data_IF_038324630836
#
_entry.id   IF_038324630836
#
_cell.length_a   1.000
_cell.length_b   1.000
_cell.length_c   1.000
_cell.angle_alpha   90.00
_cell.angle_beta   90.00
_cell.angle_gamma   90.00
#
_symmetry.space_group_name_H-M   'P 1'
#
loop_
_entity.id
_entity.type
_entity.pdbx_description
1 polymer ?
#
# COMPACT_ATOMS: atom_id res chain seq x y z
N UNK A 1 -5.15 -3.42 -7.34
CA UNK A 1 -6.03 -3.76 -5.58
C UNK A 1 -5.64 -5.35 -5.91
N UNK A 2 -6.01 -5.94 -6.38
CA UNK A 2 -5.91 -7.39 -6.53
C UNK A 2 -4.92 -7.80 -5.94
N UNK A 3 -3.98 -7.80 -6.57
CA UNK A 3 -2.34 -8.36 -5.75
C UNK A 3 -2.44 -8.74 -4.47
N UNK A 4 -2.83 -6.88 -3.66
CA UNK A 4 -3.19 -6.99 -2.30
C UNK A 4 -3.65 -7.64 -1.37
N UNK A 5 -5.59 -7.93 -2.60
CA UNK A 5 -6.04 -8.55 -2.10
C UNK A 5 -5.75 -9.92 -1.53
N UNK A 6 -4.96 -10.42 -2.23
CA UNK A 6 -4.55 -12.04 -2.79
C UNK A 6 -3.90 -12.31 -1.29
N UNK A 7 -3.02 -11.36 -0.75
CA UNK A 7 -1.72 -11.39 -0.13
C UNK A 7 -2.60 -11.14 1.70
N UNK A 8 -3.63 -10.84 1.41
CA UNK A 8 -4.18 -10.76 3.10
C UNK A 8 -5.10 -11.96 3.54
N UNK A 9 -4.92 -12.11 5.02
CA UNK A 9 -6.27 -13.29 5.17
C UNK A 9 -7.59 -13.42 4.96
N UNK A 10 -8.20 -14.60 4.15
CA UNK A 10 -9.69 -14.31 4.03
C UNK A 10 -10.61 -14.09 4.72
N UNK A 11 -10.92 -13.47 5.35
CA UNK A 11 -12.57 -13.35 5.87
C UNK A 11 -12.99 -12.23 6.16
N UNK A 12 -13.70 -11.78 7.59
CA UNK A 12 -14.12 -10.70 7.90
C UNK A 12 -12.99 -9.20 8.56
N UNK A 13 -12.00 -9.90 8.78
CA UNK A 13 -10.94 -9.21 9.01
C UNK A 13 -10.29 -8.67 7.71
N UNK A 14 -9.95 -9.59 6.65
CA UNK A 14 -9.25 -9.24 5.48
C UNK A 14 -10.10 -7.98 4.91
N UNK A 15 -11.21 -8.03 4.88
CA UNK A 15 -12.31 -7.20 4.26
C UNK A 15 -12.25 -5.81 5.25
N UNK A 16 -12.02 -6.03 6.05
CA UNK A 16 -12.08 -4.71 7.25
C UNK A 16 -10.04 -4.34 6.88
N UNK A 17 -9.15 -5.00 6.89
CA UNK A 17 -7.60 -4.22 6.32
C UNK A 17 -8.03 -3.44 4.97
N UNK A 18 -9.08 -4.27 3.62
CA UNK A 18 -8.77 -4.10 2.51
C UNK A 18 -9.72 -2.46 2.18
N UNK A 19 -10.43 -2.01 3.51
CA UNK A 19 -11.06 -0.81 3.57
C UNK A 19 -10.15 0.14 3.71
N UNK A 20 -9.11 -0.05 4.17
CA UNK A 20 -8.09 1.37 4.73
C UNK A 20 -6.71 1.73 3.19
N UNK A 21 -6.79 0.17 2.42
CA UNK A 21 -6.48 0.28 1.06
C UNK A 21 -6.87 1.62 0.16
N UNK A 22 -6.42 2.35 -0.07
CA UNK A 22 -6.40 3.54 -1.23
C UNK A 22 -5.56 3.51 -2.66
N UNK A 23 -6.06 3.11 -3.61
CA UNK A 23 -5.49 2.73 -4.71
C UNK A 23 -5.84 3.61 -6.12
N UNK A 24 -5.19 5.10 -6.24
CA UNK A 24 -4.55 6.02 -6.86
C UNK A 24 -4.37 5.00 -8.81
N UNK A 25 -4.77 5.70 -9.59
CA UNK A 25 -4.45 5.45 -11.05
C UNK A 25 -2.66 6.07 -11.33
N UNK A 26 -3.17 7.64 -10.56
CA UNK A 26 -2.66 8.93 -11.55
C UNK A 26 -1.42 9.54 -10.25
N UNK A 27 -0.71 10.03 -10.13
CA UNK A 27 0.39 10.60 -9.24
C UNK A 27 0.03 11.15 -7.98
N UNK A 28 -1.22 11.74 -7.77
CA UNK A 28 -1.87 12.58 -6.88
C UNK A 28 -2.71 11.40 -6.16
N UNK A 29 -3.30 12.00 -5.20
CA UNK A 29 -4.43 11.92 -4.05
C UNK A 29 -5.24 12.55 -3.40
N UNK A 30 -6.29 12.64 -2.84
CA UNK A 30 -7.12 14.06 -2.20
C UNK A 30 -6.35 13.60 -0.75
N UNK A 31 -5.67 13.43 -0.91
CA UNK A 31 -5.73 13.17 0.99
C UNK A 31 -4.47 14.54 1.79
N UNK A 32 -4.04 15.04 1.20
CA UNK A 32 -3.14 16.01 1.89
C UNK A 32 -3.45 16.95 3.32
N UNK A 33 -4.94 17.04 3.52
CA UNK A 33 -5.26 16.97 4.90
C UNK A 33 -4.93 16.04 5.98
N UNK A 34 -4.58 15.36 5.58
CA UNK A 34 -4.08 14.13 6.43
C UNK A 34 -2.61 14.04 6.85
N UNK A 35 -1.78 14.83 5.59
CA UNK A 35 -0.17 14.88 5.94
C UNK A 35 0.51 13.57 6.39
N UNK A 36 0.00 12.62 5.00
CA UNK A 36 0.64 11.34 4.72
C UNK A 36 2.36 11.57 4.60
N UNK A 37 3.05 10.73 5.44
CA UNK A 37 4.36 10.66 5.66
C UNK A 37 4.92 9.82 4.04
N UNK A 38 5.60 10.13 3.46
CA UNK A 38 6.12 9.24 2.62
C UNK A 38 7.37 7.85 2.83
N UNK A 39 6.52 6.84 2.49
CA UNK A 39 7.17 5.59 2.69
C UNK A 39 8.22 5.03 1.80
N UNK A 40 9.50 5.20 1.79
CA UNK A 40 10.78 4.65 1.48
C UNK A 40 10.67 2.90 1.42
N UNK A 41 9.93 2.02 0.67
CA UNK A 41 10.31 0.84 0.60
C UNK A 41 11.35 -0.10 0.17
N UNK A 42 11.84 0.60 -0.34
CA UNK A 42 12.97 0.28 -0.83
C UNK A 42 14.52 0.30 0.10
N UNK A 43 14.30 1.26 1.03
CA UNK A 43 15.38 1.24 1.98
C UNK A 43 15.15 0.83 3.21
N UNK A 44 14.69 -0.47 3.04
CA UNK A 44 13.77 -1.18 4.35
C UNK A 44 14.30 -2.65 4.02
N UNK A 45 14.95 -3.09 3.02
CA UNK A 45 16.16 -4.23 3.14
C UNK A 45 16.85 -3.86 1.83
N UNK A 46 18.14 -4.67 1.87
CA UNK A 46 18.97 -4.50 1.05
C UNK A 46 18.61 -4.87 0.13
N UNK A 47 18.14 -6.44 0.05
CA UNK A 47 17.19 -7.08 -1.30
C UNK A 47 16.28 -6.09 -2.19
N UNK A 48 15.78 -5.33 -1.65
CA UNK A 48 15.15 -4.38 -2.34
C UNK A 48 15.31 -3.34 -3.04
N UNK A 49 16.65 -3.16 -3.50
CA UNK A 49 17.21 -2.05 -4.14
C UNK A 49 17.91 -2.68 -4.92
N UNK A 50 18.05 -4.16 -5.23
CA UNK A 50 19.14 -4.76 -6.19
C UNK A 50 18.31 -5.15 -7.55
N UNK A 51 17.12 -4.99 -7.68
CA UNK A 51 16.32 -5.27 -8.75
C UNK A 51 16.46 -3.71 -9.35
N UNK A 52 17.07 -3.82 -10.13
CA UNK A 52 16.70 -2.55 -11.42
C UNK A 52 17.05 -2.94 -13.04
#
# INVERSE_FOLDING_TARGET
EKAVERMVPRGPLGRRQMKNLRVYAGAEHPHVAQQPVVLDVAKLNAKNKKVA
#
